data_IF_538582747311
#
_entry.id   IF_538582747311
#
_cell.length_a   1.000
_cell.length_b   1.000
_cell.length_c   1.000
_cell.angle_alpha   90.00
_cell.angle_beta   90.00
_cell.angle_gamma   90.00
#
_symmetry.space_group_name_H-M   'P 1'
#
loop_
_entity.id
_entity.type
_entity.pdbx_description
1 polymer ?
#
# COMPACT_ATOMS: atom_id res chain seq x y z
N UNK A 1 -8.92 -51.47 -89.23
CA UNK A 1 -9.99 -50.38 -89.84
C UNK A 1 -10.65 -49.30 -88.69
N UNK A 2 -10.37 -48.37 -88.85
CA UNK A 2 -10.31 -47.16 -89.60
C UNK A 2 -11.78 -46.74 -88.82
N UNK A 3 -11.86 -45.41 -88.31
CA UNK A 3 -12.93 -44.00 -88.41
C UNK A 3 -13.36 -43.42 -86.48
N UNK A 4 -12.24 -42.73 -86.20
CA UNK A 4 -12.35 -41.35 -86.96
C UNK A 4 -13.77 -40.18 -86.39
N UNK A 5 -13.35 -39.05 -85.61
CA UNK A 5 -13.88 -38.15 -85.21
C UNK A 5 -13.20 -37.76 -84.49
N UNK A 6 -12.18 -36.51 -84.35
CA UNK A 6 -12.54 -35.25 -85.11
C UNK A 6 -12.41 -34.15 -83.59
N UNK A 7 -11.48 -33.61 -83.58
CA UNK A 7 -10.88 -32.20 -83.12
C UNK A 7 -11.96 -31.56 -81.52
N UNK A 8 -11.03 -31.31 -80.84
CA UNK A 8 -10.89 -29.63 -80.48
C UNK A 8 -9.25 -29.60 -80.08
N UNK A 9 -8.45 -28.38 -80.85
CA UNK A 9 -6.98 -28.06 -80.40
C UNK A 9 -7.51 -26.86 -79.58
N UNK A 10 -7.00 -26.62 -78.44
CA UNK A 10 -6.05 -25.01 -78.34
C UNK A 10 -4.89 -25.96 -77.17
N UNK A 11 -3.43 -25.34 -78.13
CA UNK A 11 -2.51 -24.93 -77.26
C UNK A 11 -2.42 -24.04 -76.58
N UNK A 12 -1.73 -23.96 -75.30
CA UNK A 12 -0.85 -23.23 -74.63
C UNK A 12 0.28 -23.88 -74.38
N UNK A 13 1.42 -23.76 -74.55
CA UNK A 13 2.62 -23.87 -74.15
C UNK A 13 2.79 -23.28 -73.33
N UNK A 14 4.11 -23.49 -72.65
CA UNK A 14 5.63 -22.43 -71.46
C UNK A 14 4.89 -22.51 -70.20
N UNK A 15 5.78 -23.05 -69.38
CA UNK A 15 6.41 -22.87 -67.91
C UNK A 15 5.45 -22.41 -66.82
N UNK A 16 5.40 -23.41 -66.16
CA UNK A 16 5.22 -22.25 -64.87
C UNK A 16 6.49 -23.05 -63.71
N UNK A 17 6.90 -22.59 -63.04
CA UNK A 17 7.76 -22.53 -62.04
C UNK A 17 8.27 -23.62 -60.88
N UNK A 18 9.82 -23.96 -61.17
CA UNK A 18 10.17 -24.59 -59.83
C UNK A 18 11.12 -23.92 -58.98
N UNK A 19 10.55 -22.59 -58.96
CA UNK A 19 10.84 -22.02 -58.10
C UNK A 19 10.07 -21.92 -56.21
N UNK A 20 9.24 -22.59 -56.48
CA UNK A 20 8.24 -22.26 -55.22
C UNK A 20 8.46 -23.46 -54.05
N UNK A 21 8.99 -24.55 -54.18
CA UNK A 21 9.35 -25.80 -53.43
C UNK A 21 10.43 -25.57 -52.95
N UNK A 22 11.46 -24.83 -53.44
CA UNK A 22 13.06 -24.40 -53.38
C UNK A 22 12.56 -23.30 -52.42
N UNK A 23 11.92 -22.47 -52.94
CA UNK A 23 11.52 -21.26 -51.23
C UNK A 23 11.00 -21.56 -50.43
N UNK A 24 10.09 -22.78 -50.22
CA UNK A 24 9.93 -23.26 -49.25
C UNK A 24 10.65 -24.16 -48.45
N UNK A 25 11.54 -24.84 -49.03
CA UNK A 25 12.70 -25.71 -48.44
C UNK A 25 13.68 -24.86 -48.00
N UNK A 26 13.88 -23.96 -48.41
CA UNK A 26 14.76 -22.60 -48.10
C UNK A 26 14.39 -22.11 -46.84
N UNK A 27 13.35 -21.43 -46.83
CA UNK A 27 12.57 -21.02 -46.03
C UNK A 27 12.20 -21.94 -44.21
N UNK A 28 12.46 -22.63 -44.30
CA UNK A 28 12.16 -24.12 -43.78
C UNK A 28 13.63 -24.22 -43.06
N UNK A 29 14.73 -24.42 -44.19
CA UNK A 29 16.05 -24.41 -43.60
C UNK A 29 16.70 -23.02 -42.80
N UNK A 30 16.60 -22.04 -43.25
CA UNK A 30 16.69 -20.75 -42.37
C UNK A 30 15.90 -21.37 -41.02
N UNK A 31 14.54 -20.92 -41.29
CA UNK A 31 13.80 -21.02 -39.73
C UNK A 31 14.58 -22.40 -38.95
N UNK A 32 14.95 -23.24 -39.41
CA UNK A 32 15.35 -24.82 -38.22
C UNK A 32 17.31 -23.78 -38.17
N UNK A 33 18.09 -23.11 -38.74
CA UNK A 33 18.93 -22.71 -38.53
C UNK A 33 18.95 -21.37 -37.37
N UNK A 34 17.79 -21.02 -37.47
CA UNK A 34 17.50 -19.75 -36.44
C UNK A 34 17.08 -20.64 -35.02
N UNK A 35 16.45 -21.63 -35.30
CA UNK A 35 15.77 -22.16 -33.97
C UNK A 35 17.10 -22.66 -33.44
N UNK A 36 18.62 -23.81 -34.10
CA UNK A 36 19.20 -23.81 -33.39
C UNK A 36 20.18 -22.78 -32.51
N UNK A 37 20.31 -21.69 -33.64
CA UNK A 37 20.83 -20.35 -32.59
C UNK A 37 20.59 -19.92 -31.51
N UNK A 38 19.00 -20.47 -31.39
CA UNK A 38 18.39 -20.22 -30.26
C UNK A 38 19.08 -21.04 -29.14
N UNK A 39 18.94 -22.63 -29.32
CA UNK A 39 18.88 -23.49 -28.41
C UNK A 39 20.23 -23.26 -27.94
N UNK A 40 21.13 -22.62 -29.05
CA UNK A 40 22.82 -22.53 -28.16
C UNK A 40 23.06 -21.58 -27.44
N UNK A 41 22.02 -20.71 -27.56
CA UNK A 41 22.58 -19.25 -26.75
C UNK A 41 21.61 -19.80 -25.48
N UNK A 42 20.33 -20.17 -25.74
CA UNK A 42 19.79 -21.14 -24.50
C UNK A 42 20.60 -21.61 -23.62
N UNK A 43 21.39 -22.62 -24.35
CA UNK A 43 22.13 -23.19 -23.66
C UNK A 43 23.57 -22.95 -22.83
N UNK A 44 23.70 -22.03 -23.52
CA UNK A 44 25.24 -20.71 -23.13
C UNK A 44 25.00 -20.48 -21.88
N UNK A 45 23.55 -19.46 -22.08
CA UNK A 45 23.19 -19.00 -20.71
C UNK A 45 22.41 -20.33 -19.38
N UNK A 46 22.13 -21.21 -20.01
CA UNK A 46 22.24 -22.30 -19.00
C UNK A 46 23.42 -22.57 -18.28
N UNK A 47 24.28 -22.65 -18.84
CA UNK A 47 25.84 -23.06 -18.28
C UNK A 47 26.54 -21.69 -17.70
N UNK A 48 26.46 -20.52 -18.33
CA UNK A 48 26.82 -19.32 -17.31
C UNK A 48 25.34 -19.33 -15.97
N UNK A 49 24.73 -19.71 -16.05
CA UNK A 49 24.20 -19.55 -14.92
C UNK A 49 24.09 -20.57 -13.79
N UNK A 50 24.70 -21.58 -14.35
CA UNK A 50 25.12 -22.86 -13.52
C UNK A 50 26.43 -22.30 -12.95
N UNK A 51 27.82 -22.32 -13.74
CA UNK A 51 28.92 -21.59 -13.24
C UNK A 51 28.67 -20.51 -11.77
N UNK A 52 27.63 -19.86 -12.21
CA UNK A 52 27.22 -19.09 -11.30
C UNK A 52 27.30 -19.01 -10.49
N UNK A 53 25.74 -20.56 -10.24
CA UNK A 53 25.25 -20.69 -9.22
C UNK A 53 26.47 -21.90 -8.07
N UNK A 54 27.28 -22.59 -8.94
CA UNK A 54 28.52 -23.19 -7.86
C UNK A 54 29.37 -22.56 -7.60
N UNK A 55 29.74 -20.89 -8.25
CA UNK A 55 30.36 -20.21 -7.54
C UNK A 55 29.73 -19.75 -6.60
N UNK A 56 28.35 -19.62 -5.94
CA UNK A 56 27.85 -18.89 -4.82
C UNK A 56 27.32 -19.61 -4.42
N UNK A 57 27.35 -21.20 -4.73
CA UNK A 57 27.31 -22.57 -3.40
C UNK A 57 28.69 -22.30 -2.93
N UNK A 58 29.89 -22.64 -3.37
CA UNK A 58 31.05 -22.85 -2.67
C UNK A 58 31.27 -21.64 -1.66
N UNK A 59 31.26 -20.14 -2.07
CA UNK A 59 31.36 -18.38 -1.46
C UNK A 59 30.16 -19.34 -0.12
N UNK A 60 29.05 -19.40 -0.41
CA UNK A 60 28.48 -20.00 1.15
C UNK A 60 28.78 -20.83 1.76
N UNK A 61 29.51 -21.89 1.34
CA UNK A 61 30.24 -22.94 2.14
C UNK A 61 31.15 -22.76 3.21
N UNK A 62 32.35 -21.89 2.16
CA UNK A 62 33.78 -21.20 2.86
C UNK A 62 33.00 -20.11 3.87
N UNK A 63 31.72 -19.09 3.98
CA UNK A 63 31.46 -18.48 4.44
C UNK A 63 30.99 -19.14 5.89
N UNK A 64 30.81 -20.23 5.58
CA UNK A 64 29.80 -20.97 6.75
C UNK A 64 30.92 -21.56 7.59
N UNK A 65 32.30 -21.66 6.56
CA UNK A 65 32.91 -22.37 8.19
C UNK A 65 33.82 -21.09 8.94
N UNK A 66 33.63 -19.30 8.20
CA UNK A 66 33.85 -18.47 9.48
C UNK A 66 33.09 -17.91 9.91
N UNK A 67 32.32 -18.25 10.51
CA UNK A 67 31.50 -18.10 11.62
C UNK A 67 31.58 -17.56 13.20
N UNK A 68 31.10 -15.54 12.97
CA UNK A 68 31.66 -15.42 14.43
C UNK A 68 31.54 -16.26 15.84
N UNK A 69 32.32 -16.59 16.79
CA UNK A 69 32.41 -17.13 17.74
C UNK A 69 31.25 -17.44 18.68
N UNK A 70 30.92 -15.89 18.40
CA UNK A 70 29.40 -15.94 18.90
C UNK A 70 28.33 -16.43 18.77
N UNK A 71 27.99 -17.04 17.34
CA UNK A 71 27.09 -17.74 16.99
C UNK A 71 27.23 -18.97 17.04
N UNK A 72 28.28 -19.35 17.15
CA UNK A 72 28.89 -20.97 17.16
C UNK A 72 28.47 -21.22 18.65
N UNK A 73 28.72 -20.59 19.53
CA UNK A 73 28.37 -21.17 20.84
C UNK A 73 26.78 -20.73 20.88
N UNK A 74 25.94 -19.81 20.00
CA UNK A 74 24.50 -20.15 20.45
C UNK A 74 24.18 -21.50 19.75
N UNK A 75 24.71 -21.63 18.79
CA UNK A 75 24.09 -23.03 17.86
C UNK A 75 24.39 -24.07 18.34
N UNK A 76 25.91 -24.23 19.30
CA UNK A 76 25.77 -25.23 20.54
C UNK A 76 25.32 -25.11 21.50
N UNK A 77 24.62 -23.95 22.03
CA UNK A 77 23.27 -24.17 23.12
C UNK A 77 21.99 -24.30 22.44
N UNK A 78 21.67 -24.08 21.07
CA UNK A 78 20.07 -24.75 20.42
C UNK A 78 20.45 -25.86 19.60
N UNK A 79 21.45 -26.71 20.18
CA UNK A 79 21.52 -27.82 19.78
C UNK A 79 21.13 -27.70 18.16
N UNK A 80 21.53 -26.87 17.37
CA UNK A 80 21.65 -26.91 15.77
C UNK A 80 23.22 -26.67 15.31
N UNK A 81 23.16 -27.75 14.22
CA UNK A 81 24.29 -27.99 13.74
C UNK A 81 24.56 -26.83 12.84
N UNK A 82 23.56 -26.29 11.70
CA UNK A 82 23.54 -24.69 10.89
C UNK A 82 22.88 -23.59 11.57
N UNK A 83 22.96 -22.68 11.12
CA UNK A 83 21.90 -21.32 11.52
C UNK A 83 20.65 -21.82 9.72
N UNK A 84 19.90 -21.82 10.71
CA UNK A 84 18.51 -21.90 9.89
C UNK A 84 17.97 -20.80 9.22
N UNK A 85 18.15 -20.48 7.61
CA UNK A 85 18.30 -19.13 7.23
C UNK A 85 16.46 -19.04 6.86
N UNK A 86 16.11 -17.86 7.44
CA UNK A 86 14.75 -17.30 7.81
C UNK A 86 13.89 -16.81 6.37
N UNK A 87 14.57 -16.91 5.08
CA UNK A 87 14.83 -16.85 3.69
C UNK A 87 13.51 -18.13 3.48
N UNK A 88 12.30 -17.52 2.36
CA UNK A 88 10.92 -17.95 1.84
C UNK A 88 11.74 -18.07 0.37
N UNK A 89 13.13 -18.31 -0.14
CA UNK A 89 13.30 -17.85 -1.24
C UNK A 89 13.11 -19.75 -1.71
N UNK A 90 13.36 -20.58 -0.79
CA UNK A 90 13.65 -22.35 -0.96
C UNK A 90 11.76 -22.54 -1.75
N UNK A 91 10.99 -21.76 -0.51
CA UNK A 91 9.64 -22.65 -0.86
C UNK A 91 8.79 -21.57 -2.06
N UNK A 92 9.71 -20.30 -2.50
CA UNK A 92 9.20 -19.74 -3.70
C UNK A 92 9.63 -20.57 -5.02
N UNK A 93 11.06 -20.98 -5.06
CA UNK A 93 11.88 -21.84 -6.00
C UNK A 93 11.06 -23.11 -6.46
N UNK A 94 10.37 -23.93 -5.08
CA UNK A 94 9.69 -24.66 -5.46
C UNK A 94 8.01 -24.54 -5.88
N UNK A 95 7.78 -23.85 -5.40
CA UNK A 95 6.58 -23.29 -5.84
C UNK A 95 6.32 -23.02 -7.15
N UNK A 96 7.48 -21.98 -7.84
CA UNK A 96 7.39 -21.82 -9.20
C UNK A 96 7.74 -23.14 -9.95
N UNK A 97 9.12 -23.73 -9.37
CA UNK A 97 9.25 -24.72 -10.45
C UNK A 97 7.68 -26.07 -10.33
N UNK A 98 7.13 -26.18 -9.21
CA UNK A 98 6.06 -26.36 -9.57
C UNK A 98 4.50 -26.30 -10.34
N UNK A 99 4.67 -24.85 -10.23
CA UNK A 99 3.63 -24.18 -11.55
C UNK A 99 4.30 -24.04 -12.20
N UNK A 100 5.47 -23.99 -13.02
CA UNK A 100 5.91 -24.28 -14.41
C UNK A 100 5.66 -25.75 -14.52
N UNK A 101 5.92 -26.46 -14.31
CA UNK A 101 5.80 -28.15 -14.60
C UNK A 101 3.98 -28.58 -14.72
N UNK A 102 3.11 -27.75 -13.77
CA UNK A 102 1.69 -27.79 -14.24
C UNK A 102 1.15 -26.95 -14.97
N UNK A 103 1.37 -26.15 -15.72
CA UNK A 103 1.24 -25.37 -16.79
C UNK A 103 1.97 -25.80 -17.93
N UNK A 104 2.92 -26.19 -18.10
CA UNK A 104 3.37 -27.58 -18.71
C UNK A 104 2.46 -28.54 -19.40
N UNK A 105 2.25 -29.20 -18.13
CA UNK A 105 0.99 -30.46 -18.34
C UNK A 105 -0.25 -29.99 -18.81
N UNK A 106 -0.61 -28.63 -18.35
CA UNK A 106 -2.15 -28.07 -19.13
C UNK A 106 -2.14 -27.65 -20.39
N UNK A 107 -0.60 -27.38 -21.06
CA UNK A 107 -0.40 -27.17 -22.37
C UNK A 107 0.03 -28.77 -23.38
N UNK A 108 0.51 -29.67 -22.60
CA UNK A 108 0.33 -30.88 -23.19
C UNK A 108 -0.78 -31.54 -23.70
N UNK A 109 -1.64 -31.53 -22.06
CA UNK A 109 -3.20 -31.41 -22.37
C UNK A 109 -4.18 -30.74 -23.19
N UNK A 110 -3.82 -29.44 -24.18
CA UNK A 110 -4.46 -28.87 -24.93
C UNK A 110 -3.11 -29.40 -26.22
N UNK A 111 -2.32 -29.48 -26.54
CA UNK A 111 -1.94 -30.09 -27.79
C UNK A 111 -2.57 -31.53 -28.00
N UNK A 112 -2.69 -32.42 -27.18
CA UNK A 112 -3.04 -33.75 -27.22
C UNK A 112 -4.55 -33.83 -27.13
N UNK A 113 -5.40 -32.64 -27.20
CA UNK A 113 -6.83 -32.21 -27.63
C UNK A 113 -6.61 -32.23 -29.34
N UNK A 114 -5.58 -31.50 -29.53
CA UNK A 114 -5.79 -30.65 -30.64
C UNK A 114 -4.99 -31.77 -31.60
N UNK A 115 -4.26 -32.48 -31.65
CA UNK A 115 -3.86 -34.06 -32.48
C UNK A 115 -4.63 -34.84 -32.32
N UNK A 116 -5.47 -35.74 -31.77
CA UNK A 116 -6.82 -36.04 -31.43
C UNK A 116 -8.20 -35.25 -32.54
N UNK A 117 -8.27 -34.10 -32.50
CA UNK A 117 -8.95 -33.77 -33.24
C UNK A 117 -8.91 -34.17 -34.33
N UNK A 118 -7.94 -33.95 -34.83
CA UNK A 118 -7.37 -34.13 -36.56
C UNK A 118 -7.30 -35.47 -37.23
N UNK A 119 -8.00 -36.55 -36.26
CA UNK A 119 -7.76 -37.68 -36.47
C UNK A 119 -9.73 -38.06 -37.07
N UNK A 120 -9.98 -37.32 -37.25
CA UNK A 120 -11.58 -37.41 -37.66
C UNK A 120 -12.00 -37.39 -39.37
N UNK A 121 -10.78 -37.68 -40.14
CA UNK A 121 -10.64 -37.81 -41.48
C UNK A 121 -10.10 -38.92 -42.26
N UNK A 122 -10.57 -40.04 -41.94
CA UNK A 122 -10.04 -41.67 -42.01
C UNK A 122 -10.81 -42.50 -41.99
N UNK A 123 -10.94 -43.15 -42.17
CA UNK A 123 -12.07 -44.77 -41.95
C UNK A 123 -11.98 -45.71 -40.96
N UNK A 124 -12.53 -45.90 -39.59
CA UNK A 124 -12.85 -47.27 -39.73
C UNK A 124 -13.57 -47.48 -38.40
N UNK A 125 -14.42 -48.01 -38.24
CA UNK A 125 -15.79 -48.31 -36.95
C UNK A 125 -14.75 -49.72 -36.80
N UNK A 126 -14.18 -49.73 -35.32
CA UNK A 126 -13.64 -50.85 -34.54
C UNK A 126 -13.41 -50.20 -32.89
N UNK A 127 -15.00 -50.76 -32.76
CA UNK A 127 -15.30 -51.22 -30.56
C UNK A 127 -14.80 -51.38 -30.04
N UNK A 128 -13.28 -50.50 -30.04
CA UNK A 128 -12.71 -50.66 -28.53
C UNK A 128 -13.12 -50.36 -27.60
N UNK A 129 -13.34 -50.98 -26.46
CA UNK A 129 -13.98 -49.92 -25.26
C UNK A 129 -13.15 -49.10 -24.19
N UNK A 130 -11.64 -49.24 -24.41
CA UNK A 130 -10.73 -48.67 -24.18
C UNK A 130 -10.21 -47.03 -24.30
N UNK A 131 -11.01 -46.23 -25.25
CA UNK A 131 -10.98 -45.40 -25.67
C UNK A 131 -11.25 -44.16 -24.89
N UNK A 132 -12.77 -44.62 -24.75
CA UNK A 132 -13.71 -43.74 -23.78
C UNK A 132 -12.98 -43.48 -22.03
N UNK A 133 -12.26 -44.92 -21.50
CA UNK A 133 -11.57 -44.67 -20.55
C UNK A 133 -10.02 -43.57 -20.88
N UNK A 134 -9.71 -43.39 -21.67
CA UNK A 134 -8.15 -42.60 -21.76
C UNK A 134 -8.63 -41.33 -21.84
N UNK A 135 -9.39 -40.98 -22.90
CA UNK A 135 -10.12 -39.20 -22.84
C UNK A 135 -10.26 -38.42 -21.88
N UNK A 136 -11.43 -39.34 -20.52
CA UNK A 136 -12.01 -39.04 -19.48
C UNK A 136 -10.21 -39.01 -18.31
N UNK A 137 -9.64 -39.34 -18.39
CA UNK A 137 -8.23 -39.73 -17.76
C UNK A 137 -7.32 -38.69 -17.95
N UNK A 138 -7.18 -38.37 -19.23
CA UNK A 138 -6.30 -36.91 -19.84
C UNK A 138 -7.14 -35.67 -19.37
N UNK A 139 -8.62 -35.81 -19.50
CA UNK A 139 -9.56 -34.77 -18.99
C UNK A 139 -9.21 -34.39 -17.43
N UNK A 140 -9.28 -35.39 -16.74
CA UNK A 140 -8.61 -35.31 -15.15
C UNK A 140 -7.78 -34.68 -14.39
N UNK A 141 -6.86 -35.30 -15.37
CA UNK A 141 -5.26 -35.08 -15.33
C UNK A 141 -5.15 -33.60 -15.56
N UNK A 142 -6.04 -33.28 -16.75
CA UNK A 142 -5.88 -31.84 -17.01
C UNK A 142 -6.21 -30.75 -15.64
N UNK A 143 -8.03 -31.44 -15.81
CA UNK A 143 -8.35 -30.47 -14.17
C UNK A 143 -7.35 -30.33 -13.23
N UNK A 144 -6.71 -31.85 -12.50
CA UNK A 144 -6.05 -31.67 -11.59
C UNK A 144 -4.38 -31.05 -11.78
N UNK A 145 -4.03 -31.14 -13.14
CA UNK A 145 -2.88 -29.75 -13.26
C UNK A 145 -3.85 -28.16 -13.32
N UNK A 146 -4.92 -27.67 -13.08
CA UNK A 146 -5.31 -26.34 -13.26
C UNK A 146 -5.52 -26.72 -11.88
N UNK A 147 -6.03 -27.16 -11.07
CA UNK A 147 -6.33 -27.14 -9.74
C UNK A 147 -4.82 -27.07 -8.96
N UNK A 148 -4.06 -27.28 -9.24
CA UNK A 148 -2.53 -27.49 -8.48
C UNK A 148 -1.49 -25.74 -9.18
N UNK A 149 -1.98 -25.77 -10.36
CA UNK A 149 -1.30 -24.44 -10.95
C UNK A 149 -2.24 -23.08 -10.24
N UNK A 150 -3.72 -23.21 -9.73
CA UNK A 150 -4.29 -22.47 -8.87
C UNK A 150 -3.89 -22.13 -7.39
N UNK A 151 -3.74 -23.62 -7.06
CA UNK A 151 -2.91 -24.04 -5.38
C UNK A 151 -1.40 -22.98 -5.50
N UNK A 152 -0.59 -23.56 -6.20
CA UNK A 152 0.76 -23.11 -6.34
C UNK A 152 0.62 -21.27 -6.84
N UNK A 153 -0.55 -20.54 -7.60
CA UNK A 153 0.00 -19.05 -7.60
C UNK A 153 -0.83 -18.43 -6.39
N UNK A 154 -1.92 -18.97 -6.11
CA UNK A 154 -2.64 -18.59 -4.60
C UNK A 154 -0.92 -18.61 -3.24
N UNK A 155 -0.69 -19.44 -3.21
CA UNK A 155 0.95 -19.55 -2.30
C UNK A 155 2.19 -18.43 -2.37
N UNK A 156 2.41 -18.45 -4.35
CA UNK A 156 3.17 -17.09 -4.39
C UNK A 156 2.36 -15.54 -3.69
N UNK A 157 1.41 -15.49 -4.28
CA UNK A 157 0.51 -14.16 -4.18
C UNK A 157 0.36 -13.75 -3.43
N UNK A 158 -0.46 -14.90 -2.27
CA UNK A 158 -0.92 -14.88 -0.21
C UNK A 158 -0.14 -15.28 0.30
N UNK A 159 0.28 -16.07 0.08
CA UNK A 159 1.15 -17.17 0.83
C UNK A 159 2.75 -16.39 1.06
N UNK A 160 3.47 -16.52 0.08
CA UNK A 160 4.61 -16.15 0.25
C UNK A 160 5.19 -14.67 0.41
N UNK A 161 4.51 -13.84 -0.49
CA UNK A 161 4.65 -12.06 -0.75
C UNK A 161 4.71 -11.51 0.51
N UNK A 162 3.24 -11.45 1.42
CA UNK A 162 3.28 -10.97 2.60
C UNK A 162 4.40 -11.40 4.02
N UNK A 163 4.40 -12.39 3.82
CA UNK A 163 5.12 -12.86 5.14
C UNK A 163 6.73 -12.62 4.50
N UNK A 164 7.32 -12.44 3.02
CA UNK A 164 8.43 -12.17 2.83
C UNK A 164 8.37 -10.39 3.54
N UNK A 165 7.67 -9.67 2.94
CA UNK A 165 6.91 -8.76 3.55
C UNK A 165 7.71 -8.05 5.39
N UNK A 166 6.56 -8.73 5.54
CA UNK A 166 7.02 -9.12 7.18
C UNK A 166 8.52 -9.45 7.84
N UNK A 167 8.76 -10.80 6.88
CA UNK A 167 10.57 -10.66 7.20
C UNK A 167 11.53 -9.54 6.60
N UNK A 168 11.17 -9.05 5.65
CA UNK A 168 11.76 -8.08 5.48
C UNK A 168 12.07 -6.87 6.48
N UNK A 169 10.56 -6.42 7.01
CA UNK A 169 10.81 -5.66 7.79
C UNK A 169 11.03 -6.01 8.96
N UNK A 170 10.77 -7.16 10.00
CA UNK A 170 12.14 -7.71 10.88
C UNK A 170 13.62 -7.17 10.19
N UNK A 171 13.83 -7.37 9.63
CA UNK A 171 15.40 -7.63 9.37
C UNK A 171 15.79 -6.29 9.38
N UNK A 172 14.84 -4.97 8.69
CA UNK A 172 15.38 -3.65 8.88
C UNK A 172 15.34 -3.57 10.09
N UNK A 173 14.48 -3.65 11.14
CA UNK A 173 14.33 -3.25 12.24
C UNK A 173 15.26 -3.97 12.85
N UNK A 174 15.50 -5.11 12.97
CA UNK A 174 16.70 -6.06 14.01
C UNK A 174 18.32 -5.01 13.28
N UNK A 175 18.56 -4.35 12.26
CA UNK A 175 19.51 -4.22 11.34
C UNK A 175 19.99 -2.95 12.09
N UNK A 176 18.56 -2.16 11.94
CA UNK A 176 18.31 -1.02 12.60
C UNK A 176 18.86 -0.58 14.26
N UNK A 177 17.74 -1.62 14.87
CA UNK A 177 18.63 -1.69 16.69
C UNK A 177 20.19 -2.25 16.42
N UNK A 178 20.67 -2.89 15.44
CA UNK A 178 22.00 -3.69 16.02
C UNK A 178 23.08 -2.16 15.38
N UNK A 179 22.47 -1.47 14.45
CA UNK A 179 23.10 0.02 14.29
C UNK A 179 23.03 0.87 15.14
N UNK A 180 22.06 1.17 15.79
CA UNK A 180 21.99 1.91 17.25
C UNK A 180 22.83 0.94 18.10
N UNK A 181 22.69 0.00 18.55
CA UNK A 181 23.81 -0.01 19.10
C UNK A 181 25.00 -0.39 19.34
N UNK A 182 25.80 -0.04 17.73
CA UNK A 182 26.69 -0.06 17.69
C UNK A 182 27.51 1.35 17.50
N UNK A 183 26.45 2.17 17.08
CA UNK A 183 26.56 3.77 17.79
C UNK A 183 26.79 4.29 18.54
N UNK A 184 25.97 3.58 19.65
CA UNK A 184 26.54 3.76 21.31
C UNK A 184 26.97 3.20 21.48
N UNK A 185 27.23 1.81 21.45
CA UNK A 185 28.89 1.54 21.39
C UNK A 185 30.25 2.17 21.56
N UNK A 186 30.45 2.67 19.99
CA UNK A 186 31.28 3.48 19.74
C UNK A 186 31.33 4.94 20.20
N UNK A 187 29.85 5.66 20.68
CA UNK A 187 30.00 6.66 21.56
C UNK A 187 30.66 6.94 22.87
N UNK A 188 29.94 5.54 23.42
CA UNK A 188 30.39 4.78 24.78
C UNK A 188 31.84 4.79 24.84
N UNK A 189 32.66 4.26 23.88
CA UNK A 189 33.90 4.05 23.76
C UNK A 189 35.04 5.15 23.90
N UNK A 190 34.02 6.67 22.91
CA UNK A 190 34.40 7.88 22.65
C UNK A 190 34.33 8.47 24.16
N UNK A 191 33.32 8.29 24.89
CA UNK A 191 33.01 9.32 25.97
C UNK A 191 34.47 8.50 27.50
N UNK A 192 34.70 7.10 27.44
CA UNK A 192 35.53 6.75 27.55
C UNK A 192 36.60 6.77 28.05
N UNK A 193 37.04 7.20 26.39
CA UNK A 193 38.45 7.61 26.19
C UNK A 193 38.96 9.12 26.59
N UNK A 194 37.56 9.90 26.29
CA UNK A 194 37.80 10.88 26.56
C UNK A 194 37.57 11.45 28.09
N UNK A 195 37.07 10.62 29.30
CA UNK A 195 37.39 10.65 30.65
C UNK A 195 38.59 9.61 31.14
N UNK A 196 39.29 9.09 30.31
CA UNK A 196 40.70 8.63 30.79
C UNK A 196 41.72 9.65 30.51
N UNK A 197 41.54 11.05 29.62
CA UNK A 197 42.52 12.08 29.20
C UNK A 197 42.16 13.24 30.86
N UNK A 198 41.25 13.06 31.47
CA UNK A 198 40.64 14.31 32.48
C UNK A 198 41.03 13.99 34.03
N UNK A 199 41.32 12.43 34.10
CA UNK A 199 41.54 12.21 35.61
C UNK A 199 42.76 12.23 36.24
N UNK A 200 43.46 13.19 35.50
CA UNK A 200 44.70 13.38 36.21
C UNK A 200 45.20 15.02 35.84
N UNK A 201 44.32 16.07 36.82
CA UNK A 201 44.74 17.21 37.84
C UNK A 201 43.46 18.04 37.55
N UNK A 202 42.51 18.09 38.68
CA UNK A 202 41.86 18.94 39.44
C UNK A 202 41.55 18.55 40.53
N UNK A 203 42.10 19.59 41.79
CA UNK A 203 41.86 19.68 42.72
C UNK A 203 42.72 21.42 43.29
N UNK A 204 42.07 22.37 43.55
CA UNK A 204 42.66 23.37 44.32
C UNK A 204 42.29 24.86 43.38
N UNK A 205 41.37 25.31 43.67
CA UNK A 205 41.11 26.63 43.98
C UNK A 205 40.90 28.22 42.61
N UNK A 206 39.89 28.85 43.78
CA UNK A 206 39.86 30.26 43.35
C UNK A 206 39.59 31.04 42.35
N UNK A 207 38.45 31.60 42.14
CA UNK A 207 38.34 33.34 42.29
C UNK A 207 37.99 34.01 40.71
N UNK A 208 37.34 34.69 40.75
CA UNK A 208 37.31 36.04 39.88
C UNK A 208 36.68 36.09 38.92
N UNK A 209 35.23 37.06 38.63
CA UNK A 209 34.90 37.30 37.94
C UNK A 209 35.53 38.49 36.67
N UNK A 210 34.98 38.67 35.90
CA UNK A 210 35.90 40.37 35.31
C UNK A 210 35.28 40.15 33.24
N UNK A 211 34.55 40.83 33.08
CA UNK A 211 33.36 41.48 31.71
C UNK A 211 34.70 42.26 31.14
N UNK A 212 34.21 41.95 29.36
CA UNK A 212 34.43 42.33 28.63
C UNK A 212 36.04 42.00 27.07
N UNK A 213 35.71 41.27 26.41
CA UNK A 213 35.84 42.54 24.56
C UNK A 213 36.70 41.60 24.06
N UNK A 214 35.97 41.32 22.97
CA UNK A 214 36.39 41.17 21.09
C UNK A 214 37.97 41.00 20.90
N UNK A 215 38.03 40.36 19.97
CA UNK A 215 38.79 40.79 18.85
C UNK A 215 39.91 39.63 18.30
N UNK A 216 40.38 38.69 17.66
CA UNK A 216 40.13 38.37 16.10
C UNK A 216 40.87 37.31 15.69
N UNK A 217 40.12 36.85 14.14
CA UNK A 217 41.23 36.67 13.51
C UNK A 217 41.58 34.51 12.76
N UNK A 218 40.21 34.23 12.50
CA UNK A 218 40.00 33.69 11.69
C UNK A 218 41.23 32.29 10.90
N UNK A 219 39.77 31.51 10.44
CA UNK A 219 40.37 30.37 9.98
C UNK A 219 41.16 28.89 10.02
N UNK A 220 39.90 27.68 10.48
CA UNK A 220 39.58 26.12 9.67
C UNK A 220 38.81 25.78 9.93
N UNK A 221 38.14 25.28 9.19
CA UNK A 221 36.85 24.40 8.99
C UNK A 221 35.77 23.75 10.15
N UNK A 222 34.74 23.71 10.11
CA UNK A 222 33.30 23.14 10.32
C UNK A 222 32.64 23.43 9.35
N UNK A 223 31.48 22.63 8.43
CA UNK A 223 30.92 21.66 8.96
C UNK A 223 29.94 22.43 10.00
N UNK A 224 28.49 22.51 9.48
CA UNK A 224 27.13 22.48 9.95
C UNK A 224 26.30 22.75 8.81
N UNK A 225 25.43 21.68 8.59
CA UNK A 225 24.76 20.75 9.64
C UNK A 225 23.55 22.10 10.24
N UNK A 226 22.10 21.46 10.20
CA UNK A 226 20.69 22.15 10.57
C UNK A 226 20.20 22.42 9.76
N UNK A 227 18.74 21.82 9.55
CA UNK A 227 17.49 21.83 9.69
C UNK A 227 16.99 20.44 9.50
N UNK A 228 16.83 19.76 10.47
CA UNK A 228 16.21 19.02 10.80
C UNK A 228 14.65 19.37 10.96
N UNK A 229 13.72 19.43 11.17
CA UNK A 229 12.10 19.32 11.72
C UNK A 229 11.69 18.16 11.69
N UNK A 230 11.67 17.74 12.81
CA UNK A 230 11.21 17.14 13.98
C UNK A 230 9.71 16.43 13.15
N UNK A 231 9.71 15.46 13.00
CA UNK A 231 8.31 14.53 13.44
C UNK A 231 8.30 13.52 14.39
N UNK A 232 7.90 13.64 15.68
CA UNK A 232 7.57 13.28 16.99
C UNK A 232 6.43 11.96 16.53
N UNK A 233 7.57 10.49 16.14
CA UNK A 233 6.29 9.99 16.11
C UNK A 233 6.80 8.75 16.88
N UNK A 234 5.83 8.66 18.22
CA UNK A 234 4.99 7.53 19.36
C UNK A 234 6.12 6.71 19.70
N UNK A 235 7.42 7.07 20.33
CA UNK A 235 8.37 6.25 21.24
C UNK A 235 7.44 6.21 22.44
N UNK A 236 6.37 6.00 22.83
CA UNK A 236 5.56 5.75 24.34
C UNK A 236 5.24 4.40 24.20
N UNK A 237 5.08 3.35 22.97
CA UNK A 237 5.14 1.94 23.34
C UNK A 237 6.09 1.26 23.79
N UNK A 238 7.21 1.10 23.47
CA UNK A 238 8.57 0.88 23.87
C UNK A 238 8.79 1.11 25.29
N UNK A 239 8.83 1.54 26.02
CA UNK A 239 8.72 2.12 27.98
C UNK A 239 7.80 0.81 28.64
N UNK A 240 7.42 0.02 27.60
CA UNK A 240 6.58 -0.45 28.56
C UNK A 240 6.95 -2.22 29.23
N UNK A 241 8.40 -2.22 29.17
CA UNK A 241 9.15 -3.41 29.32
C UNK A 241 10.58 -2.79 30.88
N UNK A 242 10.70 -1.65 30.77
CA UNK A 242 11.32 -0.94 31.74
C UNK A 242 11.50 -0.09 33.00
N UNK A 243 10.62 -1.13 33.53
CA UNK A 243 9.66 -0.64 35.10
C UNK A 243 10.87 -0.45 36.00
N UNK A 244 11.49 1.12 36.23
CA UNK A 244 11.71 1.12 37.55
C UNK A 244 11.02 2.43 38.28
N UNK A 245 11.11 2.33 39.70
CA UNK A 245 9.89 3.72 40.15
C UNK A 245 10.61 4.77 39.88
N UNK A 246 9.94 5.81 39.46
CA UNK A 246 9.77 6.97 39.07
C UNK A 246 10.25 8.16 40.30
N UNK A 247 10.98 8.06 41.27
CA UNK A 247 11.68 8.62 42.41
C UNK A 247 10.62 10.04 42.19
N UNK A 248 10.93 10.86 41.08
CA UNK A 248 10.56 12.51 40.46
C UNK A 248 8.83 12.30 40.76
N UNK A 249 7.88 11.25 40.60
CA UNK A 249 6.82 11.34 40.58
C UNK A 249 6.43 11.05 42.33
N UNK A 250 6.97 10.62 42.90
CA UNK A 250 6.67 10.19 44.67
C UNK A 250 6.95 11.87 45.33
N UNK A 251 7.94 12.93 44.65
CA UNK A 251 8.27 14.37 44.91
C UNK A 251 7.21 15.11 44.52
N UNK A 252 6.19 14.78 43.38
CA UNK A 252 5.09 15.76 43.10
C UNK A 252 3.94 15.47 44.13
N UNK A 253 3.69 14.40 44.91
CA UNK A 253 2.72 14.00 45.42
C UNK A 253 2.60 14.27 47.13
N UNK A 254 3.61 15.42 47.01
CA UNK A 254 3.41 15.28 49.00
C UNK A 254 2.94 17.12 49.13
N UNK A 255 2.03 17.26 49.95
CA UNK A 255 0.99 18.51 50.27
C UNK A 255 1.94 19.80 50.40
N UNK A 256 1.82 20.48 49.29
CA UNK A 256 2.08 21.72 49.35
C UNK A 256 0.92 22.83 50.11
N UNK A 257 1.44 23.21 51.40
CA UNK A 257 0.36 24.55 52.13
C UNK A 257 0.19 25.84 51.21
N UNK A 258 -0.99 26.02 50.87
CA UNK A 258 -1.42 27.65 51.16
C UNK A 258 -1.05 28.93 50.47
N UNK A 259 -1.36 29.47 50.07
CA UNK A 259 -1.64 30.95 50.14
C UNK A 259 -2.39 31.60 49.31
N UNK A 260 -3.40 32.34 49.30
CA UNK A 260 -4.74 32.97 48.78
C UNK A 260 -3.99 33.91 48.23
N UNK A 261 -4.99 34.54 46.50
CA UNK A 261 -5.77 35.74 46.98
C UNK A 261 -6.87 35.61 45.81
N UNK A 262 -7.92 36.40 46.09
CA UNK A 262 -9.29 36.27 45.27
C UNK A 262 -8.93 37.89 44.04
N UNK A 263 -9.24 37.34 43.03
CA UNK A 263 -9.62 38.69 41.71
C UNK A 263 -10.64 38.74 40.89
N UNK A 264 -11.29 39.31 41.49
CA UNK A 264 -12.79 39.43 40.62
C UNK A 264 -12.34 40.60 39.23
N UNK A 265 -13.15 40.08 38.11
CA UNK A 265 -12.94 40.42 36.74
C UNK A 265 -12.99 42.02 36.46
N UNK A 266 -12.64 42.49 35.79
CA UNK A 266 -12.47 44.00 35.60
C UNK A 266 -12.98 44.03 33.86
N UNK A 267 -13.89 45.16 33.47
CA UNK A 267 -14.09 45.74 32.13
C UNK A 267 -15.39 45.92 31.53
N UNK A 268 -15.92 47.19 31.20
CA UNK A 268 -15.75 48.77 31.77
C UNK A 268 -16.40 49.14 31.36
N UNK A 269 -16.73 50.74 32.03
CA UNK A 269 -17.10 52.13 31.76
C UNK A 269 -17.67 51.96 30.18
N UNK A 270 -19.11 53.03 30.47
CA UNK A 270 -18.97 54.10 30.34
C UNK A 270 -20.26 55.14 30.94
N UNK A 271 -20.05 56.26 31.76
CA UNK A 271 -21.11 57.45 32.21
C UNK A 271 -22.26 58.09 31.73
N UNK A 272 -23.33 58.32 32.20
CA UNK A 272 -23.93 59.62 32.07
C UNK A 272 -24.44 60.34 30.69
N UNK A 273 -25.58 60.31 30.24
CA UNK A 273 -27.03 61.26 31.51
C UNK A 273 -28.23 61.60 30.65
N UNK A 274 -29.02 62.19 31.84
CA UNK A 274 -30.40 62.83 31.26
C UNK A 274 -31.64 62.31 30.52
N UNK A 275 -32.41 62.36 30.82
CA UNK A 275 -34.09 62.58 30.39
C UNK A 275 -35.05 61.95 29.02
N UNK A 276 -35.67 61.56 29.66
CA UNK A 276 -37.03 61.12 28.35
C UNK A 276 -36.75 59.87 27.55
N UNK A 277 -36.97 59.41 27.82
CA UNK A 277 -37.34 58.04 26.94
C UNK A 277 -38.51 56.88 27.19
N UNK A 278 -39.41 56.87 26.27
CA UNK A 278 -40.88 56.15 26.57
C UNK A 278 -40.54 54.45 26.60
N UNK A 279 -41.04 53.96 27.46
CA UNK A 279 -41.02 52.38 27.56
C UNK A 279 -41.08 51.52 25.96
N UNK A 280 -39.60 50.89 26.04
CA UNK A 280 -39.69 50.51 25.23
C UNK A 280 -39.70 48.95 25.08
N UNK A 281 -40.44 48.96 24.39
CA UNK A 281 -41.07 46.35 24.51
C UNK A 281 -39.77 46.17 24.10
N UNK A 282 -39.41 44.94 24.75
CA UNK A 282 -38.59 44.08 24.49
C UNK A 282 -38.65 43.51 22.92
N UNK A 283 -37.45 43.68 22.20
CA UNK A 283 -37.25 43.03 21.85
C UNK A 283 -37.24 41.86 21.19
N UNK A 284 -38.50 40.90 20.96
CA UNK A 284 -38.35 39.54 20.58
C UNK A 284 -37.63 39.25 19.41
N UNK A 285 -36.58 38.51 19.42
CA UNK A 285 -36.22 37.85 17.59
C UNK A 285 -37.02 36.76 17.43
N UNK A 286 -37.72 36.79 16.44
CA UNK A 286 -38.61 35.79 15.93
C UNK A 286 -38.18 34.10 16.29
N UNK A 287 -38.62 34.02 17.66
CA UNK A 287 -38.45 32.52 17.78
C UNK A 287 -39.75 31.67 16.72
N UNK A 288 -39.44 30.71 16.45
CA UNK A 288 -41.19 29.74 15.52
C UNK A 288 -41.62 29.61 16.66
N UNK A 289 -43.13 29.64 16.20
CA UNK A 289 -43.72 28.74 17.12
C UNK A 289 -43.02 27.41 17.04
N UNK A 290 -43.20 26.97 18.40
CA UNK A 290 -42.67 25.78 19.36
C UNK A 290 -43.74 24.46 18.50
N UNK A 291 -43.06 23.83 17.46
CA UNK A 291 -43.80 23.09 16.59
C UNK A 291 -43.52 21.57 17.22
N UNK A 292 -44.73 20.91 17.38
CA UNK A 292 -45.58 20.05 18.26
C UNK A 292 -44.16 18.72 18.15
N UNK A 293 -44.15 18.55 19.20
CA UNK A 293 -43.25 17.29 20.04
C UNK A 293 -42.34 16.62 19.01
N UNK A 294 -41.21 17.10 18.35
CA UNK A 294 -40.56 16.28 17.96
C UNK A 294 -38.87 16.42 18.47
N UNK A 295 -39.13 15.17 19.31
CA UNK A 295 -37.59 15.11 20.15
C UNK A 295 -36.38 15.70 19.57
N UNK A 296 -36.17 16.37 19.65
CA UNK A 296 -34.45 16.81 19.28
C UNK A 296 -33.61 15.60 19.11
N UNK A 297 -33.89 14.39 17.69
CA UNK A 297 -33.27 13.82 17.22
C UNK A 297 -32.54 15.10 16.27
N UNK A 298 -31.84 15.96 16.82
CA UNK A 298 -30.71 15.98 15.99
C UNK A 298 -30.06 15.36 15.59
N UNK A 299 -30.01 15.76 14.15
CA UNK A 299 -29.15 15.14 13.11
C UNK A 299 -27.97 14.82 13.61
N UNK A 300 -27.39 13.49 14.24
CA UNK A 300 -26.07 13.76 14.86
C UNK A 300 -25.16 15.20 14.23
N UNK A 301 -24.87 15.71 14.95
CA UNK A 301 -23.57 16.97 14.86
C UNK A 301 -23.07 16.00 13.59
N UNK A 302 -22.86 16.73 11.84
CA UNK A 302 -22.56 15.97 10.92
C UNK A 302 -20.98 15.27 11.41
N UNK A 303 -20.56 14.74 11.83
CA UNK A 303 -19.13 13.80 12.46
C UNK A 303 -18.26 14.11 11.37
N UNK A 304 -17.66 14.91 11.34
CA UNK A 304 -16.56 15.25 10.19
C UNK A 304 -16.63 13.90 9.40
N UNK A 305 -16.92 13.49 8.26
CA UNK A 305 -16.78 12.75 7.10
C UNK A 305 -15.48 12.85 6.62
N UNK A 306 -14.75 12.40 6.57
CA UNK A 306 -13.91 12.29 6.03
C UNK A 306 -13.47 11.41 4.65
N UNK A 307 -13.49 12.68 3.79
CA UNK A 307 -13.54 11.58 2.44
C UNK A 307 -12.46 10.56 2.16
N UNK A 308 -10.87 10.54 2.68
CA UNK A 308 -10.17 9.65 2.72
C UNK A 308 -11.17 7.98 3.29
N UNK A 309 -11.36 8.49 3.99
CA UNK A 309 -12.11 7.34 5.46
C UNK A 309 -13.47 6.59 4.07
N UNK A 310 -14.10 7.55 4.01
CA UNK A 310 -14.88 7.09 3.21
C UNK A 310 -14.61 6.35 1.76
N UNK A 311 -14.02 6.76 1.34
CA UNK A 311 -13.41 6.04 0.06
C UNK A 311 -12.40 4.68 0.17
N UNK A 312 -11.15 4.54 1.57
CA UNK A 312 -11.05 3.59 1.74
C UNK A 312 -12.37 2.43 2.47
N UNK A 313 -13.40 3.25 2.82
CA UNK A 313 -14.03 2.04 3.30
C UNK A 313 -15.09 1.34 2.69
N UNK A 314 -15.56 2.06 1.02
CA UNK A 314 -16.06 1.72 0.31
C UNK A 314 -15.25 1.00 -0.71
N UNK A 315 -14.06 1.19 -0.46
CA UNK A 315 -12.79 -0.06 -1.19
C UNK A 315 -13.12 -1.40 -0.46
N UNK A 316 -12.72 -1.23 0.74
CA UNK A 316 -13.01 -2.32 2.02
C UNK A 316 -14.37 -2.84 1.86
N UNK A 317 -15.61 -2.32 1.36
CA UNK A 317 -16.59 -2.78 1.50
C UNK A 317 -16.91 -3.88 0.01
N UNK A 318 -17.18 -5.03 -0.10
CA UNK A 318 -18.11 -6.06 -1.33
C UNK A 318 -19.17 -5.72 -1.74
N UNK A 319 -19.43 -4.33 -1.93
CA UNK A 319 -20.79 -3.71 -2.24
C UNK A 319 -20.78 -3.60 -3.26
N UNK A 320 -21.09 -3.24 -4.33
CA UNK A 320 -21.06 -3.16 -5.83
C UNK A 320 -21.40 -1.54 -5.57
N UNK A 321 -20.68 -0.67 -6.29
CA UNK A 321 -20.71 1.24 -6.34
C UNK A 321 -21.64 1.02 -7.20
N UNK A 322 -22.10 2.08 -7.47
CA UNK A 322 -23.40 2.12 -8.69
C UNK A 322 -22.79 3.44 -9.03
N UNK A 323 -21.42 3.24 -10.06
CA UNK A 323 -21.03 4.37 -10.85
C UNK A 323 -22.21 4.75 -12.03
N UNK A 324 -21.73 6.21 -12.67
CA UNK A 324 -22.52 6.62 -13.44
C UNK A 324 -22.13 6.28 -15.14
N UNK A 325 -22.91 6.57 -16.15
CA UNK A 325 -22.44 6.27 -17.19
C UNK A 325 -21.65 7.74 -17.89
N UNK A 326 -20.37 7.19 -18.14
CA UNK A 326 -19.50 8.23 -18.74
C UNK A 326 -19.53 9.44 -18.84
N UNK A 327 -20.62 9.62 -19.94
CA UNK A 327 -21.17 10.84 -20.95
C UNK A 327 -22.23 11.84 -19.77
N UNK A 328 -22.76 11.02 -18.39
CA UNK A 328 -23.40 11.82 -17.85
C UNK A 328 -23.32 12.86 -16.32
N UNK A 329 -21.94 12.87 -16.28
CA UNK A 329 -20.64 13.63 -15.38
C UNK A 329 -20.04 14.34 -15.88
N UNK A 330 -20.37 14.66 -17.16
CA UNK A 330 -19.74 16.21 -17.84
C UNK A 330 -20.16 17.16 -17.65
N UNK A 331 -19.71 18.30 -17.44
CA UNK A 331 -20.72 19.43 -17.34
C UNK A 331 -20.18 20.76 -18.60
N UNK A 332 -21.27 20.90 -18.72
CA UNK A 332 -21.02 22.37 -19.75
C UNK A 332 -19.96 21.74 -20.87
N UNK A 333 -20.49 20.55 -21.32
CA UNK A 333 -19.65 20.26 -22.75
C UNK A 333 -18.01 20.00 -22.45
N UNK A 334 -17.47 19.93 -21.01
CA UNK A 334 -16.38 19.79 -20.73
C UNK A 334 -15.58 21.25 -20.21
N UNK A 335 -16.34 22.05 -20.22
CA UNK A 335 -15.70 23.68 -19.60
C UNK A 335 -16.23 23.39 -18.52
N UNK A 336 -16.52 22.94 -17.88
CA UNK A 336 -16.74 22.63 -16.17
C UNK A 336 -16.56 21.59 -15.34
N UNK A 337 -15.65 20.79 -16.05
CA UNK A 337 -14.90 19.75 -16.03
C UNK A 337 -15.87 18.45 -15.77
N UNK A 338 -15.70 17.43 -14.81
CA UNK A 338 -16.53 16.19 -14.71
C UNK A 338 -16.64 16.53 -13.31
N UNK A 339 -18.39 15.84 -13.00
CA UNK A 339 -18.61 16.19 -11.73
C UNK A 339 -18.08 15.56 -10.47
N UNK A 340 -17.78 15.53 -9.52
CA UNK A 340 -17.35 14.98 -8.34
C UNK A 340 -18.32 14.18 -8.11
N UNK A 341 -18.02 12.76 -6.65
CA UNK A 341 -18.86 12.05 -6.39
C UNK A 341 -19.53 12.80 -5.24
N UNK A 342 -19.46 13.57 -4.74
CA UNK A 342 -20.16 14.57 -3.71
C UNK A 342 -21.21 15.64 -4.51
N UNK A 343 -20.79 15.83 -5.69
CA UNK A 343 -22.03 16.82 -6.33
C UNK A 343 -22.59 16.03 -7.07
N UNK A 344 -22.47 15.37 -7.45
CA UNK A 344 -23.62 13.76 -7.99
C UNK A 344 -24.30 13.35 -6.90
N UNK A 345 -24.09 13.50 -5.79
CA UNK A 345 -24.98 13.31 -4.43
C UNK A 345 -25.63 13.83 -4.23
N UNK A 346 -25.63 15.27 -4.16
CA UNK A 346 -26.13 16.40 -3.74
C UNK A 346 -27.07 16.67 -5.08
N UNK A 347 -26.91 16.18 -6.28
CA UNK A 347 -28.02 16.45 -7.55
C UNK A 347 -28.77 15.39 -7.45
N UNK A 348 -28.61 14.36 -7.14
CA UNK A 348 -29.26 13.19 -6.82
C UNK A 348 -30.05 13.82 -5.58
N UNK A 349 -29.92 14.43 -4.50
CA UNK A 349 -30.78 14.69 -3.66
C UNK A 349 -31.96 15.83 -3.93
N UNK A 350 -31.11 16.71 -5.06
CA UNK A 350 -31.88 17.80 -5.04
C UNK A 350 -33.02 17.20 -6.09
N UNK A 351 -32.80 16.17 -6.54
CA UNK A 351 -33.77 15.51 -8.12
C UNK A 351 -34.40 14.73 -7.58
N UNK A 352 -34.03 13.96 -6.37
CA UNK A 352 -34.96 13.34 -4.97
C UNK A 352 -36.34 14.42 -4.98
N UNK A 353 -35.74 15.85 -4.06
CA UNK A 353 -36.62 16.54 -3.96
C UNK A 353 -37.16 17.01 -4.34
N UNK A 354 -37.15 17.30 -5.93
CA UNK A 354 -37.93 17.95 -6.96
C UNK A 354 -38.74 16.81 -7.73
N UNK A 355 -38.48 15.66 -7.50
CA UNK A 355 -39.05 14.53 -8.45
C UNK A 355 -40.47 13.80 -6.60
N UNK A 356 -40.30 14.43 -5.01
CA UNK A 356 -41.07 14.22 -4.35
C UNK A 356 -41.72 15.24 -4.22
N UNK A 357 -41.52 16.26 -4.27
CA UNK A 357 -42.38 17.94 -4.00
C UNK A 357 -43.08 18.28 -5.60
N UNK A 358 -42.68 17.75 -6.31
CA UNK A 358 -42.97 17.97 -7.84
C UNK A 358 -42.86 19.48 -7.90
N UNK A 359 -42.12 19.82 -7.21
CA UNK A 359 -41.32 21.43 -7.54
C UNK A 359 -39.89 21.68 -7.44
N UNK A 360 -39.55 22.59 -9.14
CA UNK A 360 -38.53 23.12 -9.21
C UNK A 360 -37.89 23.77 -8.41
N UNK A 361 -36.66 23.37 -8.18
CA UNK A 361 -36.00 24.33 -6.94
C UNK A 361 -35.42 25.72 -7.54
N UNK A 362 -35.35 27.10 -7.34
CA UNK A 362 -34.36 28.28 -7.62
C UNK A 362 -33.08 27.96 -7.95
N UNK A 363 -32.60 28.66 -9.43
CA UNK A 363 -31.57 28.56 -9.45
C UNK A 363 -29.96 29.61 -8.06
N UNK A 364 -31.32 30.31 -7.50
CA UNK A 364 -30.77 31.37 -6.63
C UNK A 364 -30.12 30.01 -5.08
N UNK A 365 -30.69 28.59 -5.12
CA UNK A 365 -30.26 27.77 -4.41
C UNK A 365 -29.53 26.17 -4.55
N UNK A 366 -29.74 26.41 -5.88
CA UNK A 366 -28.70 24.91 -6.35
C UNK A 366 -27.09 25.81 -7.26
N UNK A 367 -27.42 26.90 -7.26
CA UNK A 367 -25.96 27.43 -8.15
C UNK A 367 -25.22 27.34 -6.98
N UNK A 368 -24.06 26.96 -7.07
CA UNK A 368 -22.84 27.08 -6.17
C UNK A 368 -22.27 28.33 -6.39
N UNK A 369 -21.56 28.97 -5.05
CA UNK A 369 -21.35 30.40 -4.56
C UNK A 369 -20.21 30.21 -5.56
N UNK A 370 -19.63 32.06 -6.16
CA UNK A 370 -18.62 32.31 -6.53
C UNK A 370 -17.38 31.65 -6.16
N UNK A 371 -16.99 31.79 -4.89
CA UNK A 371 -15.75 31.19 -3.70
C UNK A 371 -16.00 29.37 -3.66
N UNK A 372 -17.14 28.93 -3.81
CA UNK A 372 -17.19 27.50 -4.25
C UNK A 372 -16.24 27.14 -5.63
N UNK A 373 -17.41 27.87 -6.47
CA UNK A 373 -16.77 27.28 -7.71
C UNK A 373 -15.28 27.86 -8.12
N UNK A 374 -14.75 28.91 -7.64
CA UNK A 374 -12.71 29.06 -7.47
C UNK A 374 -12.70 27.74 -6.79
N UNK A 375 -12.60 27.49 -5.23
CA UNK A 375 -11.86 26.41 -4.84
C UNK A 375 -12.08 25.33 -5.74
N UNK A 376 -13.61 24.68 -6.63
CA UNK A 376 -13.71 23.73 -7.00
C UNK A 376 -12.85 23.78 -8.83
N UNK A 377 -12.71 24.90 -9.19
CA UNK A 377 -11.43 24.95 -10.26
C UNK A 377 -10.33 24.76 -10.03
N UNK A 378 -9.57 24.90 -8.65
CA UNK A 378 -8.57 24.98 -8.24
C UNK A 378 -8.13 23.21 -7.39
N UNK A 379 -9.58 22.56 -6.88
CA UNK A 379 -9.21 21.66 -6.47
C UNK A 379 -9.60 20.17 -6.95
N UNK A 380 -10.13 20.76 -8.11
CA UNK A 380 -11.08 19.73 -8.98
C UNK A 380 -10.49 19.22 -9.92
N UNK A 381 -10.14 17.89 -10.18
CA UNK A 381 -8.77 17.20 -11.17
C UNK A 381 -9.70 16.20 -11.86
N UNK A 382 -10.37 16.01 -13.12
CA UNK A 382 -10.62 15.10 -14.12
C UNK A 382 -12.04 14.41 -12.81
N UNK A 383 -13.17 14.98 -12.29
CA UNK A 383 -13.85 14.57 -11.45
C UNK A 383 -13.55 13.87 -10.20
N UNK A 384 -12.23 14.35 -10.09
CA UNK A 384 -11.96 13.62 -8.34
C UNK A 384 -11.44 14.86 -7.95
N UNK A 385 -11.67 15.26 -6.44
CA UNK A 385 -11.65 16.33 -5.56
C UNK A 385 -9.69 15.96 -4.92
N UNK A 386 -8.94 16.77 -4.87
CA UNK A 386 -7.96 16.35 -4.43
C UNK A 386 -7.46 17.99 -2.96
N UNK A 387 -8.92 18.41 -3.18
CA UNK A 387 -9.03 19.00 -1.74
C UNK A 387 -8.41 18.63 0.01
N UNK A 388 -8.50 17.41 -0.61
CA UNK A 388 -8.13 16.46 0.78
C UNK A 388 -6.67 16.40 1.55
N UNK A 389 -5.56 16.75 0.25
CA UNK A 389 -4.08 17.05 1.07
C UNK A 389 -4.05 18.47 1.19
N UNK A 390 -4.71 19.43 0.63
CA UNK A 390 -4.16 20.66 1.42
C UNK A 390 -5.02 21.23 2.63
N UNK A 391 -5.92 20.27 2.95
CA UNK A 391 -6.84 20.53 4.33
C UNK A 391 -5.74 20.49 5.77
N UNK A 392 -4.89 20.91 6.31
CA UNK A 392 -4.06 20.15 7.58
C UNK A 392 -5.07 20.23 8.80
N UNK A 393 -6.48 20.89 8.77
CA UNK A 393 -7.12 21.31 9.72
C UNK A 393 -8.37 19.95 9.80
N UNK A 394 -8.12 18.94 8.44
CA UNK A 394 -8.86 18.06 9.33
C UNK A 394 -8.04 16.52 9.72
N UNK A 395 -8.33 16.38 10.57
CA UNK A 395 -6.63 15.63 10.94
C UNK A 395 -7.52 13.94 11.10
N UNK A 396 -6.81 12.67 10.31
CA UNK A 396 -7.55 11.26 10.44
C UNK A 396 -7.79 11.13 11.52
N UNK A 397 -7.17 11.67 12.97
CA UNK A 397 -7.32 11.23 14.49
C UNK A 397 -9.16 11.78 14.74
N UNK A 398 -9.62 13.03 14.47
CA UNK A 398 -11.13 13.13 14.67
C UNK A 398 -12.09 12.40 13.97
N UNK A 399 -11.78 11.91 12.63
CA UNK A 399 -12.65 10.84 12.21
C UNK A 399 -12.84 9.42 12.43
N UNK A 400 -11.44 9.28 13.05
CA UNK A 400 -10.57 7.80 13.67
C UNK A 400 -10.77 7.48 15.47
N UNK A 401 -11.93 8.85 15.69
CA UNK A 401 -11.92 8.70 17.19
C UNK A 401 -13.06 8.11 17.52
N UNK A 402 -12.72 7.53 18.69
CA UNK A 402 -13.60 6.04 18.81
C UNK A 402 -14.48 6.65 19.80
N UNK A 403 -15.37 6.79 19.26
CA UNK A 403 -16.65 7.66 20.36
C UNK A 403 -16.59 7.32 21.68
N UNK A 404 -16.19 6.33 22.20
CA UNK A 404 -15.93 5.53 23.22
C UNK A 404 -14.82 4.99 23.70
N UNK A 405 -13.97 5.91 24.23
CA UNK A 405 -12.79 5.03 24.35
C UNK A 405 -12.42 4.46 26.03
N UNK A 406 -12.21 2.91 25.83
CA UNK A 406 -12.42 2.31 27.75
C UNK A 406 -11.61 3.12 28.46
N UNK A 407 -12.74 3.65 29.54
CA UNK A 407 -12.38 4.52 30.47
C UNK A 407 -11.52 3.37 31.64
N UNK A 408 -11.62 2.49 31.93
CA UNK A 408 -11.20 1.22 32.52
C UNK A 408 -10.99 0.25 31.99
N UNK A 409 -9.94 -0.51 32.63
CA UNK A 409 -9.34 -1.67 32.19
C UNK A 409 -10.18 -3.19 32.30
N UNK A 410 -11.41 -2.34 32.76
CA UNK A 410 -12.32 -3.71 32.96
C UNK A 410 -13.48 -3.34 31.37
N UNK A 411 -13.02 -2.32 30.52
CA UNK A 411 -14.05 -1.83 29.76
C UNK A 411 -12.98 -2.52 28.30
N UNK A 412 -11.69 -2.43 28.57
CA UNK A 412 -10.64 -3.36 27.59
C UNK A 412 -10.65 -4.34 27.27
N UNK A 413 -10.55 -5.05 28.71
CA UNK A 413 -10.95 -6.53 28.84
C UNK A 413 -12.28 -7.09 28.60
N UNK A 414 -13.57 -6.11 28.41
CA UNK A 414 -14.67 -6.82 28.19
C UNK A 414 -14.63 -6.49 26.64
N UNK A 415 -14.39 -5.88 25.91
CA UNK A 415 -13.89 -5.33 24.27
C UNK A 415 -13.22 -6.40 24.03
N UNK A 416 -11.85 -6.83 24.35
CA UNK A 416 -10.76 -7.96 23.86
C UNK A 416 -11.51 -9.35 24.25
N UNK A 417 -12.66 -9.64 25.08
CA UNK A 417 -13.40 -10.53 24.66
C UNK A 417 -14.41 -10.84 23.72
N UNK A 418 -15.40 -9.35 23.68
CA UNK A 418 -16.18 -9.52 22.57
C UNK A 418 -15.82 -9.85 21.12
N UNK A 419 -14.48 -10.31 20.92
CA UNK A 419 -13.83 -10.18 19.77
C UNK A 419 -13.41 -12.01 19.92
#
# INVERSE_FOLDING_TARGET
MRCDKAKYLTLIHTSFFPNHLYLIGIFISLTMSEIDLLLKSVMSSAESTRYAVDELTAHIKENRDNLPDFINKLLQKLNQKEPEGISLLSLKNDALASYINNLSLVVLSQLDRLEGGNSTHGLDHNNNSGDVDYRTEVSKQRDEAIARTIVQRVTLEKGVKPLERKINYQMENLVKAYNKTEAQQKEQERKDEKEGEEGSSSSISSGGGGDRNASNKLVASSSDDDDDEEDDDDDDDDDELAYRPDATALAKLAPKATKSKSSASAFASASSSSSTEKYKPPKISAVAPPSSIREPTAKPDKTKRLQSMEEYLQEQSDLPIAEANIGSTIVGHGRGGVKTQHDRRKEKEIQAYEESNFTRLPATQTKKSFREKQRDMANQFAGEDWSIFENRDRNMSEGTSRKKRPASSWDRAKKRRSK
#
